data_IF_061441354440
#
_entry.id   IF_061441354440
#
_cell.length_a   1.000
_cell.length_b   1.000
_cell.length_c   1.000
_cell.angle_alpha   90.00
_cell.angle_beta   90.00
_cell.angle_gamma   90.00
#
_symmetry.space_group_name_H-M   'P 1'
#
loop_
_entity.id
_entity.type
_entity.pdbx_description
1 polymer ?
#
# COMPACT_ATOMS: atom_id res chain seq x y z
N UNK A 1 25.40 -6.69 -17.37
CA UNK A 1 25.05 -6.27 -16.01
C UNK A 1 24.33 -5.26 -16.14
N UNK A 2 22.98 -5.00 -16.17
CA UNK A 2 21.59 -3.95 -16.58
C UNK A 2 21.94 -2.64 -16.11
N UNK A 3 21.81 -1.46 -17.05
CA UNK A 3 22.46 0.20 -16.63
C UNK A 3 20.69 0.72 -16.04
N UNK A 4 20.14 0.11 -16.25
CA UNK A 4 18.39 0.17 -15.47
C UNK A 4 18.49 0.40 -13.84
N UNK A 5 19.21 -0.13 -13.21
CA UNK A 5 19.37 0.05 -11.36
C UNK A 5 19.94 1.64 -11.01
N UNK A 6 20.92 1.64 -12.48
CA UNK A 6 21.33 3.25 -11.76
C UNK A 6 20.55 4.29 -11.53
N UNK A 7 19.64 4.40 -12.88
CA UNK A 7 18.38 5.14 -13.02
C UNK A 7 17.78 5.49 -11.83
N UNK A 8 17.62 4.31 -10.52
CA UNK A 8 16.35 4.71 -10.11
C UNK A 8 17.03 5.22 -8.65
N UNK A 9 17.90 5.47 -8.06
CA UNK A 9 18.70 6.56 -7.33
C UNK A 9 19.10 7.64 -7.56
N UNK A 10 18.93 7.80 -8.64
CA UNK A 10 20.03 9.45 -8.83
C UNK A 10 19.06 10.30 -9.84
N UNK A 11 17.25 10.71 -9.22
CA UNK A 11 16.69 11.77 -9.55
C UNK A 11 15.90 12.45 -8.63
N UNK A 12 16.96 13.34 -7.93
CA UNK A 12 16.47 13.76 -6.75
C UNK A 12 16.25 15.26 -7.42
N UNK A 13 16.19 15.66 -8.46
CA UNK A 13 15.83 16.59 -9.16
C UNK A 13 14.70 16.38 -10.83
N UNK A 14 13.92 16.28 -10.37
CA UNK A 14 12.61 17.20 -11.18
C UNK A 14 11.26 16.75 -10.72
N UNK A 15 11.28 17.48 -9.79
CA UNK A 15 9.54 18.15 -10.06
C UNK A 15 9.25 18.27 -11.15
N UNK A 16 8.55 17.23 -11.49
CA UNK A 16 8.03 17.44 -13.03
C UNK A 16 7.84 18.93 -13.70
N UNK A 17 8.40 19.38 -14.71
CA UNK A 17 8.81 20.95 -15.03
C UNK A 17 7.18 20.94 -15.00
N UNK A 18 6.12 20.73 -15.59
CA UNK A 18 4.69 20.81 -15.67
C UNK A 18 4.08 20.70 -13.86
N UNK A 19 4.36 20.40 -13.53
CA UNK A 19 4.17 20.48 -11.93
C UNK A 19 4.38 21.58 -11.29
N UNK A 20 5.50 22.27 -11.61
CA UNK A 20 6.07 24.04 -11.49
C UNK A 20 5.33 24.62 -12.01
N UNK A 21 5.07 24.38 -13.40
CA UNK A 21 3.84 25.48 -13.98
C UNK A 21 2.70 25.48 -13.62
N UNK A 22 1.72 24.54 -13.27
CA UNK A 22 0.57 24.14 -13.07
C UNK A 22 0.48 24.74 -11.50
N UNK A 23 1.61 24.27 -10.31
CA UNK A 23 1.70 25.05 -9.08
C UNK A 23 1.79 26.64 -8.92
N UNK A 24 2.79 27.14 -9.91
CA UNK A 24 2.77 28.79 -10.26
C UNK A 24 1.24 29.27 -10.36
N UNK A 25 1.01 28.85 -11.53
CA UNK A 25 -0.51 29.41 -12.05
C UNK A 25 -1.41 29.05 -10.61
N UNK A 26 -1.48 28.18 -10.00
CA UNK A 26 -2.36 28.07 -8.77
C UNK A 26 -2.01 29.55 -7.33
N UNK A 27 -0.70 29.60 -7.72
CA UNK A 27 -0.41 30.03 -6.76
C UNK A 27 -0.79 31.72 -6.76
N UNK A 28 -0.96 32.29 -8.24
CA UNK A 28 -1.45 33.08 -8.53
C UNK A 28 -3.01 33.47 -8.67
N UNK A 29 -3.42 32.52 -8.65
CA UNK A 29 -4.83 32.69 -9.00
C UNK A 29 -5.45 32.56 -8.11
N UNK A 30 -4.91 32.16 -6.46
CA UNK A 30 -5.32 31.66 -5.46
C UNK A 30 -5.00 32.99 -4.56
N UNK A 31 -5.64 33.77 -4.57
CA UNK A 31 -5.74 34.98 -3.49
C UNK A 31 -5.97 34.94 -2.12
N UNK A 32 -6.46 33.75 -1.43
CA UNK A 32 -7.41 33.79 -0.10
C UNK A 32 -6.01 32.87 0.74
N UNK A 33 -5.29 33.06 1.76
CA UNK A 33 -4.21 32.86 2.63
C UNK A 33 -5.05 31.76 3.36
N UNK A 34 -5.92 31.34 3.81
CA UNK A 34 -6.71 30.95 4.49
C UNK A 34 -7.30 29.11 3.95
N UNK A 35 -7.34 29.45 2.40
CA UNK A 35 -7.48 28.15 1.70
C UNK A 35 -6.64 27.82 0.83
N UNK A 36 -5.92 28.24 0.71
CA UNK A 36 -4.75 28.23 -0.02
C UNK A 36 -4.19 27.14 0.29
N UNK A 37 -3.36 26.76 1.40
CA UNK A 37 -2.58 25.29 2.06
C UNK A 37 -3.44 24.32 1.34
N UNK A 38 -4.48 24.24 1.47
CA UNK A 38 -4.96 22.91 1.65
C UNK A 38 -5.65 22.97 -0.08
N UNK A 39 -6.03 23.81 -0.64
CA UNK A 39 -5.99 23.87 -2.36
C UNK A 39 -4.76 23.16 -2.40
N UNK A 40 -3.65 23.72 -2.17
CA UNK A 40 -2.52 23.78 -2.68
C UNK A 40 -1.83 22.13 -2.47
N UNK A 41 -2.34 21.77 -2.03
CA UNK A 41 -2.21 20.03 -1.21
C UNK A 41 -3.07 19.22 -1.92
N UNK A 42 -4.33 19.82 -2.09
CA UNK A 42 -5.34 19.11 -3.16
C UNK A 42 -4.91 18.70 -4.23
N UNK A 43 -4.34 19.80 -5.05
CA UNK A 43 -3.28 19.80 -6.26
C UNK A 43 -2.40 19.24 -6.22
N UNK A 44 -1.80 18.75 -5.39
CA UNK A 44 -0.62 17.54 -5.60
C UNK A 44 -1.07 16.01 -5.54
N UNK A 45 -2.44 16.21 -5.52
CA UNK A 45 -3.36 14.67 -4.94
C UNK A 45 -4.05 14.93 -6.40
N UNK A 46 -4.21 15.51 -6.98
CA UNK A 46 -4.90 15.88 -8.62
C UNK A 46 -3.76 15.56 -9.38
N UNK A 47 -2.57 16.30 -9.41
CA UNK A 47 -1.39 16.10 -10.18
C UNK A 47 -0.73 14.46 -10.47
N UNK A 48 -0.97 13.32 -8.97
CA UNK A 48 -0.27 12.46 -8.65
C UNK A 48 -1.53 11.72 -9.19
N UNK A 49 -2.53 11.56 -9.68
CA UNK A 49 -4.10 11.46 -9.88
C UNK A 49 -3.70 11.10 -11.39
N UNK A 50 -3.43 12.19 -12.02
CA UNK A 50 -3.26 12.67 -13.61
C UNK A 50 -2.10 11.80 -14.13
N UNK A 51 -0.71 11.97 -13.34
CA UNK A 51 0.35 11.32 -14.08
C UNK A 51 0.30 9.57 -14.01
N UNK A 52 -1.44 9.32 -12.71
CA UNK A 52 -1.29 7.90 -13.35
C UNK A 52 -2.41 7.28 -14.10
N UNK A 53 -2.65 7.85 -14.83
CA UNK A 53 -3.85 7.67 -16.02
C UNK A 53 -5.05 8.25 -15.54
N UNK A 54 -5.38 8.55 -14.43
CA UNK A 54 -6.77 8.66 -14.32
C UNK A 54 -7.11 10.16 -14.36
N UNK A 55 -8.73 10.11 -14.98
CA UNK A 55 -8.92 11.40 -15.57
C UNK A 55 -10.67 11.86 -15.11
N UNK A 56 -10.90 12.92 -14.94
CA UNK A 56 -11.87 13.14 -14.53
C UNK A 56 -13.29 12.21 -14.78
N UNK A 57 -14.48 11.95 -14.26
CA UNK A 57 -15.53 11.43 -14.71
C UNK A 57 -16.30 12.52 -15.70
N UNK A 58 -16.28 12.09 -17.20
CA UNK A 58 -17.16 13.00 -18.11
C UNK A 58 -15.87 14.06 -18.78
N UNK A 59 -14.47 13.93 -18.56
CA UNK A 59 -13.50 14.86 -18.93
C UNK A 59 -12.27 13.80 -19.74
N UNK A 60 -11.30 14.63 -20.77
CA UNK A 60 -10.70 14.05 -21.17
C UNK A 60 -9.01 14.03 -20.41
N UNK A 61 -9.14 14.89 -19.06
CA UNK A 61 -7.89 14.98 -18.43
C UNK A 61 -8.79 15.56 -16.91
N UNK A 62 -7.41 15.34 -16.29
CA UNK A 62 -7.96 16.53 -15.10
C UNK A 62 -7.30 17.84 -15.65
N UNK A 63 -8.04 18.74 -15.52
CA UNK A 63 -7.43 20.09 -15.21
C UNK A 63 -7.20 20.56 -13.77
N UNK A 64 -6.34 20.70 -13.28
CA UNK A 64 -5.91 20.60 -11.58
C UNK A 64 -6.76 22.34 -11.38
N UNK A 65 -6.17 23.18 -12.12
CA UNK A 65 -6.62 24.58 -11.81
C UNK A 65 -8.07 24.93 -12.17
N UNK A 66 -9.00 24.57 -12.97
CA UNK A 66 -9.99 24.43 -12.98
C UNK A 66 -11.02 23.53 -12.01
N UNK A 67 -10.47 22.57 -11.72
CA UNK A 67 -10.98 21.61 -10.74
C UNK A 67 -10.82 22.31 -9.05
N UNK A 68 -10.01 23.04 -8.95
CA UNK A 68 -9.79 23.68 -7.71
C UNK A 68 -10.93 24.71 -7.59
N UNK A 69 -11.13 25.53 -8.50
CA UNK A 69 -11.43 26.57 -8.85
C UNK A 69 -13.18 26.26 -8.59
N UNK A 70 -13.55 25.24 -9.41
CA UNK A 70 -15.03 24.64 -9.24
C UNK A 70 -15.58 24.00 -7.50
N UNK A 71 -13.77 23.33 -6.59
CA UNK A 71 -14.99 23.10 -5.56
C UNK A 71 -14.82 24.14 -4.59
N UNK A 72 -13.80 25.34 -5.39
CA UNK A 72 -14.08 26.32 -4.02
C UNK A 72 -15.32 27.62 -3.99
N UNK A 73 -15.78 27.11 -5.17
CA UNK A 73 -17.18 28.02 -5.64
C UNK A 73 -18.15 27.30 -4.68
N UNK A 74 -17.95 26.31 -4.71
CA UNK A 74 -19.15 25.71 -3.44
C UNK A 74 -19.23 25.66 -2.41
N UNK A 75 -18.14 26.46 -2.27
CA UNK A 75 -17.73 26.71 -0.24
C UNK A 75 -17.46 25.61 0.24
N UNK A 76 -17.13 24.23 0.58
CA UNK A 76 -16.84 23.20 0.97
C UNK A 76 -15.38 23.06 1.38
N UNK A 77 -15.20 22.46 2.40
CA UNK A 77 -14.22 22.24 3.42
C UNK A 77 -14.01 20.78 2.62
N UNK A 78 -14.22 20.35 2.18
CA UNK A 78 -14.54 18.94 1.55
C UNK A 78 -14.07 18.81 0.20
N UNK A 79 -13.11 17.85 -0.47
CA UNK A 79 -13.11 18.24 -1.77
C UNK A 79 -13.45 16.78 -2.26
N UNK A 80 -14.29 16.61 -3.04
CA UNK A 80 -14.85 15.32 -3.70
C UNK A 80 -14.93 14.93 -5.38
N UNK A 81 -14.40 14.47 -5.99
CA UNK A 81 -13.80 13.99 -7.36
C UNK A 81 -14.13 12.83 -7.66
N UNK A 82 -15.03 12.52 -8.93
CA UNK A 82 -14.98 10.90 -9.02
C UNK A 82 -13.96 10.75 -10.41
N UNK A 83 -12.94 9.77 -10.15
CA UNK A 83 -12.40 10.07 -11.16
C UNK A 83 -12.47 8.52 -12.39
N UNK A 84 -11.83 8.29 -13.36
CA UNK A 84 -12.12 7.25 -14.04
C UNK A 84 -10.38 6.73 -14.44
N UNK A 85 -10.15 5.54 -14.30
CA UNK A 85 -8.94 5.46 -15.17
C UNK A 85 -9.34 5.22 -16.74
N UNK A 86 -8.44 6.13 -17.33
CA UNK A 86 -8.97 6.66 -18.83
C UNK A 86 -9.48 5.21 -19.83
N UNK A 87 -8.71 4.25 -19.57
CA UNK A 87 -9.59 2.84 -20.44
C UNK A 87 -10.99 2.45 -19.88
N UNK A 88 -11.47 2.93 -18.92
CA UNK A 88 -12.53 1.59 -17.78
C UNK A 88 -13.24 2.87 -17.23
N UNK A 89 -14.20 3.10 -18.27
CA UNK A 89 -15.42 4.59 -17.76
C UNK A 89 -16.51 4.04 -16.81
N UNK A 90 -16.63 2.48 -16.99
CA UNK A 90 -17.57 2.10 -15.85
C UNK A 90 -17.59 1.72 -14.42
N UNK A 91 -16.03 1.95 -14.16
CA UNK A 91 -15.38 1.68 -12.84
C UNK A 91 -14.91 2.91 -12.26
N UNK A 92 -15.66 3.70 -11.81
CA UNK A 92 -15.22 5.44 -11.38
C UNK A 92 -14.79 4.90 -9.90
N UNK A 93 -13.63 5.72 -9.52
CA UNK A 93 -13.79 6.02 -8.11
C UNK A 93 -13.84 7.14 -7.48
N UNK A 94 -13.98 7.60 -6.35
CA UNK A 94 -14.06 8.55 -6.18
C UNK A 94 -13.18 9.11 -5.15
N UNK A 95 -12.68 10.07 -5.08
CA UNK A 95 -11.73 10.93 -4.19
C UNK A 95 -12.14 11.59 -3.01
N UNK A 96 -12.20 11.45 -1.92
CA UNK A 96 -12.82 12.51 -1.14
C UNK A 96 -11.84 12.78 -0.20
N UNK A 97 -11.07 14.13 -0.01
CA UNK A 97 -10.23 15.03 0.76
C UNK A 97 -11.00 15.63 1.34
N UNK A 98 -10.73 15.53 3.20
CA UNK A 98 -11.28 16.25 4.20
C UNK A 98 -10.28 16.87 5.16
N UNK A 99 -10.06 18.28 5.39
CA UNK A 99 -9.33 19.03 6.61
C UNK A 99 -9.73 18.78 7.69
N UNK A 100 -9.05 17.58 8.84
CA UNK A 100 -9.00 18.07 9.61
C UNK A 100 -7.22 18.40 10.79
N UNK A 101 -8.17 20.18 10.52
CA UNK A 101 -6.86 21.25 11.56
C UNK A 101 -6.03 20.89 10.28
N UNK A 102 -4.54 20.49 10.65
CA UNK A 102 -3.44 20.81 10.07
C UNK A 102 -3.14 19.14 9.41
N UNK A 103 -4.24 18.64 9.19
CA UNK A 103 -3.89 17.34 8.30
C UNK A 103 -4.97 16.73 7.22
N UNK A 104 -4.83 16.12 6.67
CA UNK A 104 -5.59 15.70 5.37
C UNK A 104 -5.67 14.22 5.39
N UNK A 105 -7.59 13.96 5.76
CA UNK A 105 -7.43 12.66 5.35
C UNK A 105 -7.97 12.45 4.02
N UNK A 106 -7.44 11.76 3.26
CA UNK A 106 -7.88 10.89 2.11
C UNK A 106 -8.19 9.61 1.83
N UNK A 107 -9.31 9.60 1.29
CA UNK A 107 -9.93 8.40 1.12
C UNK A 107 -10.30 8.32 -0.54
N UNK A 108 -10.24 6.74 -0.68
CA UNK A 108 -10.44 6.70 -2.33
C UNK A 108 -11.38 5.66 -2.52
N UNK A 109 -12.21 5.60 -2.59
CA UNK A 109 -13.76 4.38 -2.66
C UNK A 109 -14.13 3.82 -4.25
N UNK A 110 -13.57 2.78 -4.22
CA UNK A 110 -13.84 2.29 -6.03
C UNK A 110 -15.08 1.76 -5.89
N UNK A 111 -16.05 2.07 -6.75
CA UNK A 111 -17.79 1.87 -7.37
C UNK A 111 -17.98 0.60 -7.02
N UNK A 112 -17.43 -0.25 -7.94
CA UNK A 112 -17.40 -1.45 -8.47
C UNK A 112 -16.95 -2.43 -7.35
N UNK A 113 -15.97 -2.63 -6.57
CA UNK A 113 -15.22 -3.52 -5.63
C UNK A 113 -16.13 -3.11 -4.35
N UNK A 114 -16.36 -2.15 -3.79
CA UNK A 114 -17.24 -1.16 -2.58
C UNK A 114 -15.69 -1.41 -1.71
N UNK A 115 -14.63 -1.51 -2.45
CA UNK A 115 -13.01 -1.42 -1.64
C UNK A 115 -12.70 0.42 -1.79
N UNK A 116 -12.49 0.86 0.12
CA UNK A 116 -11.84 1.76 0.56
C UNK A 116 -10.47 1.71 0.81
N UNK A 117 -9.63 2.63 0.38
CA UNK A 117 -8.30 3.16 0.54
C UNK A 117 -8.13 4.58 1.11
N UNK A 118 -7.45 4.49 2.60
CA UNK A 118 -7.33 5.56 3.77
C UNK A 118 -6.69 6.51 3.88
N UNK A 119 -5.87 7.38 3.65
CA UNK A 119 -4.56 7.79 3.86
C UNK A 119 -4.52 9.15 5.07
N UNK A 120 -4.27 9.35 6.03
CA UNK A 120 -3.90 10.98 6.68
C UNK A 120 -1.92 11.39 6.85
N UNK A 121 -2.57 12.62 6.34
CA UNK A 121 -1.25 13.45 6.56
C UNK A 121 -1.16 14.64 6.69
N UNK A 122 -0.13 14.81 7.52
CA UNK A 122 0.00 16.15 8.18
C UNK A 122 0.51 16.96 7.07
N UNK A 123 -0.39 18.31 7.25
CA UNK A 123 0.24 19.06 5.74
C UNK A 123 1.27 19.88 6.24
N UNK A 124 1.76 20.21 7.37
CA UNK A 124 3.07 21.12 7.73
C UNK A 124 4.44 20.31 7.55
N UNK A 125 4.03 19.04 7.03
CA UNK A 125 5.12 18.22 6.37
C UNK A 125 5.77 18.33 4.87
N UNK A 126 5.04 18.61 4.02
CA UNK A 126 4.92 18.94 2.80
C UNK A 126 4.44 20.46 2.53
N UNK A 127 4.25 21.12 3.20
CA UNK A 127 3.71 22.54 2.69
C UNK A 127 4.75 23.37 4.27
N UNK A 128 5.44 23.98 4.13
CA UNK A 128 6.46 25.06 4.25
C UNK A 128 5.60 26.35 4.84
N UNK A 129 5.35 27.18 5.47
CA UNK A 129 4.60 28.14 5.48
C UNK A 129 5.27 29.74 5.84
N UNK A 130 5.61 30.23 5.10
CA UNK A 130 6.22 31.61 6.02
C UNK A 130 5.26 31.89 7.49
N UNK A 131 6.09 33.44 8.06
CA UNK A 131 5.69 33.88 9.10
C UNK A 131 4.71 35.23 8.69
N UNK A 132 4.08 34.97 7.57
CA UNK A 132 3.00 35.37 7.14
C UNK A 132 1.93 34.98 7.02
N UNK A 133 1.80 33.44 6.81
CA UNK A 133 0.71 32.84 6.58
C UNK A 133 0.58 32.13 4.80
N UNK A 134 1.53 32.36 4.68
CA UNK A 134 1.81 32.39 2.75
C UNK A 134 2.69 30.67 3.20
N UNK A 135 2.06 29.77 2.17
CA UNK A 135 2.83 28.75 1.67
C UNK A 135 4.17 29.19 0.99
N UNK A 136 5.29 29.05 1.11
CA UNK A 136 6.42 29.32 1.02
C UNK A 136 7.42 28.09 0.31
N UNK A 137 7.55 27.02 0.36
CA UNK A 137 8.20 26.08 -0.26
C UNK A 137 7.14 24.56 0.10
N UNK A 138 7.67 23.70 -0.81
CA UNK A 138 7.47 22.22 -0.18
C UNK A 138 8.31 21.72 -0.07
N UNK A 139 8.44 20.69 0.97
CA UNK A 139 8.98 19.53 1.64
C UNK A 139 8.65 18.50 1.51
N UNK A 140 9.55 17.41 1.16
CA UNK A 140 9.01 16.46 1.72
C UNK A 140 8.73 15.54 0.31
N UNK A 141 8.42 16.48 -0.98
CA UNK A 141 6.89 15.94 -1.64
C UNK A 141 7.33 14.51 -2.54
N UNK A 142 8.63 14.23 -2.48
CA UNK A 142 9.14 12.65 -2.68
C UNK A 142 8.33 11.73 -2.61
N UNK A 143 8.69 11.80 -0.91
CA UNK A 143 7.99 10.69 0.06
C UNK A 143 6.40 10.71 0.09
N UNK A 144 6.20 12.14 0.27
CA UNK A 144 4.34 12.44 -0.38
C UNK A 144 3.80 12.03 -1.17
N UNK A 145 4.87 11.52 -2.97
CA UNK A 145 3.99 11.12 -3.87
C UNK A 145 4.34 10.03 -3.88
N UNK A 146 5.40 8.88 -3.29
CA UNK A 146 5.36 7.73 -3.04
C UNK A 146 4.45 6.95 -1.94
N UNK A 147 4.26 7.95 -0.62
CA UNK A 147 3.47 7.73 -0.14
C UNK A 147 1.89 7.61 -0.77
N UNK A 148 1.75 8.63 -1.33
CA UNK A 148 0.21 8.31 -2.46
C UNK A 148 -0.41 7.72 -2.86
N UNK A 149 1.02 7.73 -3.88
CA UNK A 149 1.05 6.09 -5.14
C UNK A 149 0.58 4.58 -4.08
N UNK A 150 1.27 4.48 -3.41
CA UNK A 150 1.43 3.29 -2.41
C UNK A 150 -0.06 2.88 -1.62
N UNK A 151 -0.29 4.04 -1.52
CA UNK A 151 -1.62 3.70 -0.39
C UNK A 151 -3.07 4.33 -0.86
N UNK A 152 -2.72 5.05 -1.75
CA UNK A 152 -4.40 5.50 -2.68
C UNK A 152 -4.17 5.20 -4.01
N UNK A 153 -3.46 5.76 -4.43
CA UNK A 153 -3.03 5.46 -6.07
C UNK A 153 -3.01 3.87 -6.79
N UNK A 154 -2.13 3.69 -6.12
CA UNK A 154 -1.72 1.96 -6.57
C UNK A 154 -2.82 0.83 -6.05
N UNK A 155 -3.01 0.74 -4.80
CA UNK A 155 -4.56 0.36 -4.42
C UNK A 155 -5.73 0.53 -5.29
N UNK A 156 -6.32 1.80 -5.37
CA UNK A 156 -7.22 2.04 -6.46
C UNK A 156 -7.16 1.40 -7.75
N UNK A 157 -5.69 1.73 -8.01
CA UNK A 157 -5.78 0.96 -9.64
C UNK A 157 -5.92 -0.49 -9.44
N UNK A 158 -5.38 -1.24 -8.98
CA UNK A 158 -5.10 -2.94 -8.52
C UNK A 158 -7.11 -2.80 -8.30
N UNK A 159 -7.25 -2.15 -7.82
CA UNK A 159 -8.68 -2.54 -7.37
C UNK A 159 -9.99 -2.75 -8.87
N UNK A 160 -9.26 -1.53 -9.67
CA UNK A 160 -10.08 -1.36 -10.80
C UNK A 160 -10.18 -2.32 -11.84
N UNK A 161 -8.16 -2.32 -11.97
CA UNK A 161 -7.63 -3.54 -12.90
C UNK A 161 -7.78 -5.30 -12.76
N UNK A 162 -8.53 -5.74 -11.56
CA UNK A 162 -8.39 -6.57 -10.59
C UNK A 162 -10.35 -7.24 -11.46
N UNK A 163 -10.71 -6.03 -10.98
CA UNK A 163 -12.27 -6.34 -11.81
C UNK A 163 -12.17 -6.48 -12.96
N UNK A 164 -12.14 -5.90 -13.39
CA UNK A 164 -12.23 -6.14 -15.23
C UNK A 164 -10.76 -7.34 -15.29
N UNK A 165 -10.37 -8.65 -14.67
CA UNK A 165 -9.46 -9.83 -14.76
C UNK A 165 -7.69 -8.90 -15.40
N UNK A 166 -7.84 -7.82 -14.96
CA UNK A 166 -6.36 -7.81 -15.93
C UNK A 166 -5.08 -7.52 -14.94
N UNK A 167 -4.11 -8.29 -15.00
CA UNK A 167 -2.84 -8.79 -14.38
C UNK A 167 -2.33 -7.61 -14.14
N UNK A 168 -1.97 -6.84 -12.85
CA UNK A 168 -1.59 -5.93 -12.27
C UNK A 168 0.43 -5.84 -11.81
N UNK A 169 1.15 -4.98 -12.47
CA UNK A 169 2.61 -5.45 -12.38
C UNK A 169 2.48 -5.01 -10.71
N UNK A 170 1.72 -5.44 -9.68
CA UNK A 170 2.46 -5.65 -8.41
C UNK A 170 1.71 -6.88 -7.83
N UNK A 171 2.49 -7.52 -6.45
CA UNK A 171 2.45 -8.96 -6.22
C UNK A 171 0.90 -8.76 -5.52
N UNK A 172 0.37 -7.93 -5.23
CA UNK A 172 -1.23 -8.07 -4.05
C UNK A 172 -2.34 -8.06 -5.49
N UNK A 173 -1.66 -7.16 -6.83
CA UNK A 173 -2.79 -7.28 -7.95
C UNK A 173 -2.03 -8.19 -8.79
N UNK A 174 -1.67 -9.49 -8.94
CA UNK A 174 -1.97 -10.77 -9.35
C UNK A 174 -3.04 -11.98 -9.00
N UNK A 175 -3.38 -12.61 -9.92
CA UNK A 175 -4.28 -13.36 -10.06
C UNK A 175 -3.99 -14.36 -8.44
N UNK A 176 -4.85 -14.68 -8.11
CA UNK A 176 -4.68 -15.53 -6.39
C UNK A 176 -4.49 -16.77 -6.66
N UNK A 177 -4.50 -17.28 -7.59
CA UNK A 177 -3.60 -18.94 -8.56
C UNK A 177 -2.34 -18.32 -8.33
N UNK A 178 -2.03 -17.33 -9.27
CA UNK A 178 -0.67 -17.26 -9.48
C UNK A 178 0.10 -16.90 -8.18
N UNK A 179 -0.07 -16.16 -6.98
CA UNK A 179 -0.10 -15.80 -5.79
C UNK A 179 0.30 -16.68 -5.23
N UNK A 180 -0.84 -18.14 -4.82
CA UNK A 180 -0.72 -19.09 -4.43
C UNK A 180 0.93 -20.19 -5.14
N UNK A 181 1.06 -20.11 -6.49
CA UNK A 181 2.55 -21.07 -6.28
C UNK A 181 3.37 -20.15 -6.15
N UNK A 182 3.94 -18.99 -6.49
CA UNK A 182 4.36 -17.91 -5.85
C UNK A 182 4.87 -18.57 -4.28
N UNK A 183 3.92 -18.36 -3.55
CA UNK A 183 3.95 -18.61 -1.84
C UNK A 183 4.33 -20.47 -1.96
N UNK A 184 3.61 -21.41 -2.72
CA UNK A 184 4.36 -22.60 -3.34
C UNK A 184 5.52 -23.08 -3.13
N UNK A 185 6.32 -21.75 -3.97
CA UNK A 185 8.15 -22.16 -4.26
C UNK A 185 8.70 -21.23 -3.27
N UNK A 186 8.28 -20.66 -1.77
CA UNK A 186 8.71 -19.91 -1.11
C UNK A 186 9.16 -20.90 0.03
N UNK A 187 10.09 -20.44 0.82
CA UNK A 187 10.49 -21.22 1.95
C UNK A 187 9.48 -20.42 3.40
N UNK A 188 9.16 -21.55 4.63
CA UNK A 188 8.23 -21.04 5.38
C UNK A 188 8.12 -19.49 6.19
N UNK A 189 9.63 -19.06 6.29
CA UNK A 189 9.88 -18.17 6.76
C UNK A 189 9.71 -16.51 5.99
N UNK A 190 9.68 -16.78 4.56
CA UNK A 190 9.30 -14.88 3.55
C UNK A 190 7.78 -15.59 3.56
N UNK A 191 7.37 -16.71 3.25
CA UNK A 191 5.83 -17.04 3.60
C UNK A 191 5.14 -15.82 4.52
N UNK A 192 6.01 -16.21 5.81
CA UNK A 192 5.10 -15.35 6.99
C UNK A 192 5.96 -13.81 6.79
N UNK A 193 6.83 -13.55 6.39
CA UNK A 193 7.16 -12.23 5.87
C UNK A 193 6.28 -11.73 4.78
N UNK A 194 5.84 -12.30 4.41
CA UNK A 194 4.62 -12.00 3.51
C UNK A 194 3.54 -11.68 3.97
N UNK A 195 2.88 -12.54 4.48
CA UNK A 195 1.80 -12.74 5.72
C UNK A 195 1.78 -10.95 6.67
N UNK A 196 2.87 -10.57 6.54
CA UNK A 196 2.98 -9.47 7.66
C UNK A 196 2.47 -8.22 7.00
N UNK A 197 2.56 -8.17 5.64
CA UNK A 197 3.08 -7.23 4.67
C UNK A 197 1.57 -5.95 4.52
N UNK A 198 0.65 -7.26 4.24
CA UNK A 198 -0.62 -6.69 3.46
C UNK A 198 -1.60 -7.41 4.18
N UNK A 199 -2.81 -7.07 4.04
CA UNK A 199 -4.11 -7.90 5.14
C UNK A 199 -4.39 -8.71 3.59
N UNK A 200 -4.15 -8.37 2.53
CA UNK A 200 -5.11 -9.45 1.07
C UNK A 200 -3.79 -10.56 1.13
N UNK A 201 -2.42 -10.50 1.10
CA UNK A 201 -1.48 -11.40 1.25
C UNK A 201 -2.12 -12.00 2.56
N UNK A 202 -1.69 -11.74 3.61
CA UNK A 202 -2.26 -12.50 4.83
C UNK A 202 -3.29 -13.30 4.71
N UNK A 203 -4.54 -13.04 4.44
CA UNK A 203 -5.81 -13.48 4.21
C UNK A 203 -5.29 -15.17 3.12
N UNK A 204 -4.54 -14.85 1.59
CA UNK A 204 -4.40 -15.77 1.09
C UNK A 204 -3.43 -16.91 2.41
N UNK A 205 -2.39 -16.45 2.54
CA UNK A 205 -1.71 -17.21 3.62
C UNK A 205 -2.50 -17.99 4.96
N UNK A 206 -3.51 -17.66 5.29
CA UNK A 206 -4.46 -17.95 6.01
C UNK A 206 -5.27 -18.88 5.53
N UNK A 207 -5.35 -19.00 3.88
CA UNK A 207 -6.01 -20.19 3.64
C UNK A 207 -5.61 -21.29 4.15
N UNK A 208 -6.81 -22.45 4.25
CA UNK A 208 -6.80 -24.27 4.20
C UNK A 208 -5.96 -24.71 3.51
N UNK A 209 -6.09 -24.59 2.31
CA UNK A 209 -5.74 -25.15 1.18
C UNK A 209 -3.77 -24.62 0.47
N UNK A 210 -3.35 -23.40 0.78
CA UNK A 210 -2.32 -23.28 1.00
C UNK A 210 -1.20 -23.83 2.12
N UNK A 211 -1.94 -23.97 3.71
CA UNK A 211 -1.28 -25.48 4.23
C UNK A 211 -1.38 -26.59 4.00
N UNK A 212 -2.24 -26.99 3.23
CA UNK A 212 -2.36 -28.52 3.28
C UNK A 212 -1.29 -28.82 2.02
N UNK A 213 -1.07 -27.82 0.94
CA UNK A 213 0.26 -28.45 0.04
C UNK A 213 1.19 -27.77 0.59
N UNK A 214 1.23 -26.63 1.57
CA UNK A 214 3.16 -27.11 2.28
C UNK A 214 3.21 -28.12 3.41
N UNK A 215 2.13 -28.68 3.95
CA UNK A 215 2.62 -30.22 4.38
C UNK A 215 3.20 -31.05 3.49
N UNK A 216 2.16 -31.61 2.64
CA UNK A 216 2.81 -32.16 1.51
C UNK A 216 3.63 -32.45 0.92
N UNK A 217 4.38 -30.52 0.67
CA UNK A 217 5.22 -30.56 0.23
C UNK A 217 7.10 -30.68 1.17
N UNK A 218 6.67 -30.31 2.09
CA UNK A 218 7.93 -30.24 3.19
C UNK A 218 7.76 -31.58 4.19
N UNK A 219 6.84 -31.84 4.57
CA UNK A 219 6.18 -33.34 4.94
C UNK A 219 5.39 -34.25 4.68
N UNK A 220 5.92 -34.92 3.00
CA UNK A 220 5.63 -36.07 2.34
C UNK A 220 5.13 -37.23 3.16
N UNK A 221 6.01 -37.28 4.86
CA UNK A 221 5.48 -38.55 5.18
C UNK A 221 4.43 -38.59 6.85
N UNK A 222 4.13 -36.77 6.61
CA UNK A 222 2.80 -36.73 7.57
C UNK A 222 1.78 -37.66 7.86
N UNK A 223 1.28 -38.18 8.41
CA UNK A 223 0.36 -39.02 8.82
C UNK A 223 -0.89 -37.98 8.01
N UNK A 224 -2.15 -37.80 7.21
CA UNK A 224 -2.89 -37.23 6.77
C UNK A 224 -4.25 -37.37 7.11
N UNK A 225 -4.74 -38.22 8.33
CA UNK A 225 -5.83 -38.87 8.78
C UNK A 225 -6.59 -37.47 8.88
N UNK A 226 -6.10 -36.11 10.01
CA UNK A 226 -6.99 -35.09 10.94
C UNK A 226 -6.94 -34.23 9.35
N UNK A 227 -8.67 -34.32 8.81
CA UNK A 227 -9.18 -33.25 7.66
C UNK A 227 -9.70 -32.02 8.76
N UNK A 228 -8.63 -30.91 8.71
CA UNK A 228 -9.37 -29.91 8.89
C UNK A 228 -8.51 -28.76 9.52
N UNK A 229 -6.96 -29.22 9.89
CA UNK A 229 -5.75 -28.09 10.87
C UNK A 229 -4.41 -28.30 9.96
N UNK A 230 -4.66 -28.24 8.48
CA UNK A 230 -3.07 -28.27 8.18
C UNK A 230 -2.30 -27.40 8.92
N UNK A 231 -2.62 -26.11 8.98
CA UNK A 231 -1.40 -25.18 10.06
C UNK A 231 -1.21 -25.82 10.97
N UNK A 232 -2.29 -26.51 11.78
CA UNK A 232 -1.87 -26.80 13.08
C UNK A 232 -0.56 -28.35 12.76
N UNK A 233 -0.85 -29.16 12.08
CA UNK A 233 -0.43 -30.07 11.31
C UNK A 233 0.86 -29.75 10.95
N UNK A 234 1.21 -28.56 10.18
CA UNK A 234 2.46 -28.32 9.21
C UNK A 234 3.45 -27.89 10.62
N UNK A 235 2.66 -27.07 12.05
CA UNK A 235 3.31 -26.58 12.83
C UNK A 235 3.82 -27.19 13.94
N UNK A 236 3.43 -28.68 13.94
CA UNK A 236 3.65 -29.89 15.12
C UNK A 236 4.67 -30.44 14.22
N UNK A 237 4.81 -30.63 13.08
CA UNK A 237 5.16 -31.80 12.16
C UNK A 237 6.90 -30.50 11.74
N UNK A 238 6.61 -29.49 12.14
CA UNK A 238 7.81 -28.51 11.61
C UNK A 238 8.42 -28.54 13.30
N UNK A 239 8.07 -28.49 14.09
CA UNK A 239 8.34 -28.41 15.76
C UNK A 239 9.70 -29.44 15.53
N UNK A 240 8.82 -30.98 15.37
CA UNK A 240 9.26 -32.48 15.48
C UNK A 240 10.60 -32.13 14.47
N UNK A 241 10.43 -31.52 13.22
CA UNK A 241 11.46 -31.79 12.67
C UNK A 241 12.76 -30.96 12.93
N UNK A 242 12.36 -30.09 13.91
CA UNK A 242 13.33 -28.63 14.36
C UNK A 242 14.28 -30.11 15.73
N UNK A 243 13.11 -30.69 16.66
CA UNK A 243 13.86 -31.03 17.60
C UNK A 243 14.62 -31.86 17.05
N UNK A 244 14.46 -33.12 16.23
CA UNK A 244 15.36 -34.12 15.83
C UNK A 244 16.65 -33.71 15.04
N UNK A 245 16.29 -32.93 13.76
CA UNK A 245 17.81 -31.76 14.20
C UNK A 245 18.50 -31.72 15.06
N UNK A 246 17.81 -30.82 15.95
CA UNK A 246 18.90 -30.39 17.53
C UNK A 246 19.19 -31.97 18.00
N UNK A 247 18.67 -32.79 18.43
CA UNK A 247 19.11 -34.04 18.95
C UNK A 247 19.98 -35.22 18.01
N UNK A 248 19.85 -34.82 17.02
CA UNK A 248 20.88 -35.56 15.59
C UNK A 248 22.51 -34.31 16.00
N UNK A 249 22.39 -33.21 16.21
CA UNK A 249 23.37 -32.41 16.64
C UNK A 249 23.72 -32.62 17.75
N UNK A 250 23.41 -32.71 18.24
CA UNK A 250 23.80 -33.07 20.17
C UNK A 250 24.71 -34.25 19.86
N UNK A 251 24.64 -35.43 18.99
CA UNK A 251 25.37 -36.63 18.74
C UNK A 251 26.93 -36.59 17.33
N UNK A 252 26.80 -35.06 17.90
CA UNK A 252 27.97 -34.83 16.15
C UNK A 252 28.93 -33.83 16.37
N UNK A 253 28.53 -32.66 17.38
CA UNK A 253 29.36 -30.93 17.36
C UNK A 253 29.68 -30.95 19.39
N UNK A 254 30.66 -31.66 19.51
CA UNK A 254 31.90 -30.76 19.83
C UNK A 254 32.47 -30.19 18.60
N UNK A 255 32.75 -29.07 18.95
CA UNK A 255 32.48 -27.55 17.95
C UNK A 255 31.52 -27.14 16.74
N UNK A 256 30.91 -26.38 17.42
CA UNK A 256 30.90 -24.49 16.67
C UNK A 256 29.50 -24.27 17.42
N UNK A 257 30.31 -23.60 18.60
CA UNK A 257 29.15 -22.28 19.13
C UNK A 257 29.81 -20.94 18.31
N UNK A 258 28.82 -20.70 17.49
CA UNK A 258 28.54 -19.61 16.68
C UNK A 258 27.76 -19.39 15.52
N UNK A 259 26.34 -19.70 15.41
CA UNK A 259 25.60 -19.58 14.73
C UNK A 259 23.77 -19.16 15.71
N UNK A 260 24.32 -18.72 16.45
CA UNK A 260 22.68 -18.43 17.33
C UNK A 260 22.20 -16.99 16.69
N UNK A 261 21.67 -16.65 15.01
CA UNK A 261 20.30 -15.97 14.84
C UNK A 261 19.22 -16.26 15.87
N UNK A 262 18.72 -14.90 16.43
CA UNK A 262 17.29 -15.32 17.44
C UNK A 262 16.47 -15.77 17.10
N UNK A 263 15.97 -16.67 17.05
CA UNK A 263 14.44 -16.76 17.34
C UNK A 263 13.45 -15.39 17.50
N UNK A 264 12.51 -15.08 17.01
CA UNK A 264 11.90 -14.17 17.71
C UNK A 264 10.73 -15.37 18.25
N UNK A 265 11.11 -14.98 19.99
CA UNK A 265 10.25 -15.53 21.15
C UNK A 265 9.31 -15.71 20.83
N UNK A 266 8.95 -16.84 20.37
CA UNK A 266 7.26 -17.53 20.59
C UNK A 266 7.45 -17.48 22.38
N UNK A 267 7.19 -16.60 23.25
CA UNK A 267 6.22 -16.39 23.95
C UNK A 267 5.39 -15.74 23.34
N UNK A 268 3.87 -16.37 24.25
CA UNK A 268 2.78 -15.44 24.12
C UNK A 268 2.49 -15.09 24.74
N UNK A 269 3.38 -13.27 24.27
CA UNK A 269 2.34 -12.17 24.74
C UNK A 269 0.91 -11.97 25.05
N UNK A 270 1.08 -12.27 26.29
CA UNK A 270 -0.19 -11.70 27.17
C UNK A 270 -0.47 -10.13 26.53
N UNK A 271 -1.19 -9.99 24.96
CA UNK A 271 -1.55 -8.69 25.16
C UNK A 271 -2.70 -8.42 25.48
N UNK A 272 -2.77 -8.06 26.78
CA UNK A 272 -3.80 -7.43 27.46
C UNK A 272 -4.41 -6.33 26.76
N UNK A 273 -4.81 -6.17 25.70
CA UNK A 273 -5.25 -5.58 24.27
C UNK A 273 -6.66 -5.85 23.46
N UNK A 274 -7.04 -7.19 23.96
CA UNK A 274 -8.06 -7.55 23.21
C UNK A 274 -9.32 -7.32 23.94
N UNK A 275 -9.33 -6.72 25.27
CA UNK A 275 -10.35 -6.26 25.93
C UNK A 275 -10.77 -5.01 25.75
N UNK A 276 -11.36 -4.47 24.58
CA UNK A 276 -12.33 -3.48 23.74
C UNK A 276 -12.81 -4.05 22.39
N UNK A 277 -14.14 -4.29 22.35
CA UNK A 277 -15.34 -4.60 21.46
C UNK A 277 -15.58 -5.92 21.75
N UNK A 278 -16.55 -6.32 22.83
CA UNK A 278 -17.77 -6.47 23.08
C UNK A 278 -18.74 -4.90 22.82
#
# INVERSE_FOLDING_TARGET
>A
MEPWLSNILNKDRTISLQFQKTLNELIETLIKPETLKRDLFFALILIVMKENNFVLKGSTEIDVVDCILAMRNEGRSVYEITVILSIYDDTPAKIIVCSLNDTMLINSFVEATQETYSLCLPINQYLIISSLGIPSEYANVTELFITLKEQIVIPTKNSILKYHSVACSSLPGLPDDVLFQILLSLPLSDILNIAESCKKLRDIVTEENLWSRLVRRDFPRASTDDKGNWKRIYVDSYVQKRKNKFEAGHSVRENVIDEIGEWPDYLPVKDSRWEVIL
#
